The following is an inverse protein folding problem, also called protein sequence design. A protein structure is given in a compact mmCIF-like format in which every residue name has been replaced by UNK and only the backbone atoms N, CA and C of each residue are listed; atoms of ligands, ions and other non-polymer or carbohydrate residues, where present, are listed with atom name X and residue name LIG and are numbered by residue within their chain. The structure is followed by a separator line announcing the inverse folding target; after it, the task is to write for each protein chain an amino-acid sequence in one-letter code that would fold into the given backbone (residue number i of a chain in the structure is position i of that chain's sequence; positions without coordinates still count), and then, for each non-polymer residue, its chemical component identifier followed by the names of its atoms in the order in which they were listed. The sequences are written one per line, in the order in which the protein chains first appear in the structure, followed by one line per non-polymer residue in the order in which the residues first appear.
data_IF_530002522509
#
_entry.id   IF_530002522509
#
_cell.length_a   1.000
_cell.length_b   1.000
_cell.length_c   1.000
_cell.angle_alpha   90.00
_cell.angle_beta   90.00
_cell.angle_gamma   90.00
#
_symmetry.space_group_name_H-M   'P 1'
#
loop_
_entity.id
_entity.type
_entity.pdbx_description
1 polymer ?
2 non-polymer ?
3 water ?
#
# COMPACT_ATOMS: atom_id res chain seq x y z
N UNK A 9 21.56 -16.01 1.79
CA UNK A 9 21.58 -15.34 0.50
C UNK A 9 21.62 -16.39 -0.62
N UNK A 10 20.50 -17.10 -0.79
CA UNK A 10 20.38 -18.14 -1.81
C UNK A 10 20.55 -17.54 -3.20
N UNK A 11 21.36 -18.19 -4.03
CA UNK A 11 21.53 -17.81 -5.42
C UNK A 11 20.70 -18.71 -6.31
N UNK A 12 19.95 -18.09 -7.24
CA UNK A 12 19.12 -18.80 -8.20
C UNK A 12 19.65 -18.49 -9.59
N UNK A 13 19.71 -19.49 -10.43
CA UNK A 13 20.23 -19.29 -11.76
C UNK A 13 19.18 -18.74 -12.68
N UNK A 14 19.55 -17.78 -13.50
CA UNK A 14 18.59 -17.20 -14.45
C UNK A 14 17.91 -18.30 -15.25
N UNK A 15 18.67 -19.32 -15.62
CA UNK A 15 18.15 -20.40 -16.44
C UNK A 15 17.23 -21.34 -15.68
N UNK A 16 17.15 -21.22 -14.35
CA UNK A 16 16.27 -22.03 -13.52
C UNK A 16 14.92 -21.38 -13.35
N UNK A 17 14.59 -20.40 -14.19
CA UNK A 17 13.39 -19.60 -14.02
C UNK A 17 12.67 -19.52 -15.35
N UNK A 18 11.46 -20.06 -15.42
CA UNK A 18 10.66 -19.92 -16.62
C UNK A 18 9.78 -18.71 -16.44
N UNK A 19 10.00 -17.71 -17.30
CA UNK A 19 9.30 -16.44 -17.18
C UNK A 19 7.87 -16.42 -17.72
N UNK A 20 7.13 -15.42 -17.27
CA UNK A 20 5.72 -15.27 -17.56
C UNK A 20 5.44 -13.77 -17.66
N UNK A 21 4.16 -13.40 -17.65
CA UNK A 21 3.75 -12.02 -17.84
C UNK A 21 4.27 -11.09 -16.74
N UNK A 22 4.57 -9.86 -17.12
CA UNK A 22 4.90 -8.82 -16.16
C UNK A 22 3.69 -8.54 -15.28
N UNK A 23 3.93 -8.33 -14.00
CA UNK A 23 2.85 -8.23 -13.02
C UNK A 23 2.29 -6.82 -12.85
N UNK A 24 2.90 -5.81 -13.47
CA UNK A 24 2.52 -4.46 -13.15
C UNK A 24 1.24 -3.96 -13.79
N UNK A 25 0.80 -4.59 -14.88
CA UNK A 25 -0.28 -4.01 -15.66
C UNK A 25 0.12 -2.62 -16.11
N UNK A 26 -0.73 -1.64 -15.82
CA UNK A 26 -0.32 -0.25 -15.97
C UNK A 26 0.87 0.08 -15.08
N UNK A 27 1.82 0.83 -15.63
CA UNK A 27 3.13 1.07 -15.03
C UNK A 27 3.71 -0.25 -14.50
N UNK A 28 4.16 -1.06 -15.46
CA UNK A 28 4.46 -2.47 -15.21
C UNK A 28 5.58 -2.65 -14.17
N UNK A 29 6.55 -1.74 -14.15
CA UNK A 29 7.69 -2.03 -13.32
C UNK A 29 8.47 -3.19 -13.93
N UNK A 30 9.29 -3.82 -13.11
CA UNK A 30 10.18 -4.87 -13.58
C UNK A 30 9.95 -6.18 -12.82
N UNK A 31 8.69 -6.47 -12.46
CA UNK A 31 8.36 -7.67 -11.71
C UNK A 31 7.60 -8.62 -12.63
N UNK A 32 8.05 -9.88 -12.66
CA UNK A 32 7.46 -10.91 -13.49
C UNK A 32 7.02 -12.08 -12.61
N UNK A 33 5.90 -12.69 -12.99
CA UNK A 33 5.57 -14.00 -12.48
C UNK A 33 6.43 -15.04 -13.21
N UNK A 34 6.92 -16.02 -12.47
CA UNK A 34 7.80 -17.01 -13.04
C UNK A 34 7.63 -18.33 -12.31
N UNK A 35 8.19 -19.39 -12.91
CA UNK A 35 8.32 -20.68 -12.26
C UNK A 35 9.77 -20.98 -11.98
N UNK A 36 10.10 -21.17 -10.70
CA UNK A 36 11.39 -21.70 -10.28
C UNK A 36 11.40 -23.20 -10.57
N UNK A 37 12.14 -23.62 -11.61
CA UNK A 37 11.95 -24.96 -12.14
C UNK A 37 12.48 -26.00 -11.15
N UNK A 38 13.72 -25.84 -10.69
CA UNK A 38 14.32 -26.86 -9.82
C UNK A 38 13.56 -27.05 -8.51
N UNK A 39 12.83 -26.04 -8.06
CA UNK A 39 12.08 -26.09 -6.81
C UNK A 39 10.59 -26.28 -7.04
N UNK A 40 10.16 -26.29 -8.31
CA UNK A 40 8.77 -26.49 -8.64
C UNK A 40 7.87 -25.52 -7.87
N UNK A 41 8.29 -24.24 -7.85
CA UNK A 41 7.59 -23.20 -7.11
C UNK A 41 7.29 -22.02 -8.02
N UNK A 42 6.09 -21.46 -7.87
CA UNK A 42 5.74 -20.21 -8.54
C UNK A 42 6.35 -19.05 -7.77
N UNK A 43 7.02 -18.14 -8.49
CA UNK A 43 7.76 -17.05 -7.86
C UNK A 43 7.47 -15.73 -8.58
N UNK A 44 7.85 -14.65 -7.91
CA UNK A 44 7.95 -13.33 -8.50
C UNK A 44 9.43 -12.99 -8.64
N UNK A 45 9.77 -12.28 -9.71
CA UNK A 45 11.16 -11.94 -10.01
C UNK A 45 11.19 -10.46 -10.33
N UNK A 46 11.89 -9.69 -9.51
CA UNK A 46 12.08 -8.28 -9.79
C UNK A 46 13.42 -8.13 -10.49
N UNK A 47 13.39 -7.72 -11.75
CA UNK A 47 14.63 -7.50 -12.48
C UNK A 47 15.28 -6.21 -12.00
N UNK A 48 16.61 -6.23 -11.84
CA UNK A 48 17.35 -5.16 -11.21
C UNK A 48 18.57 -4.79 -12.05
N UNK A 49 18.98 -3.52 -11.93
CA UNK A 49 20.21 -3.09 -12.59
C UNK A 49 21.42 -3.82 -12.03
N UNK A 50 21.40 -4.10 -10.73
CA UNK A 50 22.52 -4.66 -10.00
C UNK A 50 22.02 -5.06 -8.61
N UNK A 51 22.59 -6.13 -8.06
CA UNK A 51 22.31 -6.49 -6.68
C UNK A 51 23.29 -5.74 -5.77
N UNK A 52 22.77 -5.07 -4.75
CA UNK A 52 23.61 -4.35 -3.79
C UNK A 52 23.55 -5.03 -2.43
N UNK A 53 24.45 -4.60 -1.53
CA UNK A 53 24.52 -5.25 -0.23
C UNK A 53 23.27 -5.03 0.59
N UNK A 54 22.45 -4.03 0.26
CA UNK A 54 21.17 -3.87 0.95
C UNK A 54 20.26 -5.07 0.70
N UNK A 55 20.32 -5.65 -0.50
CA UNK A 55 19.52 -6.85 -0.75
C UNK A 55 19.93 -7.98 0.18
N UNK A 56 21.22 -8.04 0.51
CA UNK A 56 21.69 -9.06 1.43
C UNK A 56 21.17 -8.81 2.83
N UNK A 57 21.20 -7.56 3.29
CA UNK A 57 20.79 -7.33 4.68
C UNK A 57 19.28 -7.49 4.84
N UNK A 58 18.49 -7.10 3.85
CA UNK A 58 17.04 -7.26 3.96
C UNK A 58 16.59 -8.69 3.66
N UNK A 59 17.45 -9.53 3.09
CA UNK A 59 17.09 -10.88 2.69
C UNK A 59 16.72 -11.77 3.85
N UNK A 60 17.03 -11.36 5.09
CA UNK A 60 16.72 -12.20 6.25
C UNK A 60 15.38 -11.85 6.89
N UNK A 61 14.71 -10.79 6.43
CA UNK A 61 13.41 -10.44 6.98
C UNK A 61 12.40 -11.54 6.64
N UNK A 62 11.56 -11.87 7.62
CA UNK A 62 10.54 -12.91 7.42
C UNK A 62 9.38 -12.60 8.35
N UNK A 63 8.18 -12.48 7.77
CA UNK A 63 6.94 -12.23 8.49
C UNK A 63 5.78 -12.63 7.57
N UNK A 64 4.69 -13.11 8.18
CA UNK A 64 3.58 -13.59 7.36
C UNK A 64 2.95 -12.48 6.52
N UNK A 65 3.08 -11.20 6.92
CA UNK A 65 2.49 -10.12 6.14
C UNK A 65 3.52 -9.32 5.34
N UNK A 66 4.70 -9.89 5.06
CA UNK A 66 5.62 -9.30 4.11
C UNK A 66 6.00 -10.36 3.07
N UNK A 67 6.21 -9.92 1.83
CA UNK A 67 6.58 -10.85 0.76
C UNK A 67 7.88 -11.56 1.12
N UNK A 68 7.94 -12.87 0.84
CA UNK A 68 9.01 -13.73 1.34
C UNK A 68 10.15 -13.84 0.34
N UNK A 69 11.34 -13.42 0.74
CA UNK A 69 12.55 -13.60 -0.07
C UNK A 69 12.84 -15.07 -0.33
N UNK A 70 13.12 -15.40 -1.60
CA UNK A 70 13.60 -16.74 -1.97
C UNK A 70 15.07 -16.78 -2.39
N UNK A 71 15.54 -15.80 -3.16
CA UNK A 71 16.92 -15.82 -3.64
C UNK A 71 17.17 -14.67 -4.59
N UNK A 72 18.40 -14.63 -5.12
CA UNK A 72 18.81 -13.61 -6.08
C UNK A 72 19.42 -14.25 -7.32
N UNK A 73 19.19 -13.61 -8.47
CA UNK A 73 19.91 -13.93 -9.70
C UNK A 73 21.16 -13.06 -9.74
N UNK A 74 22.33 -13.70 -9.85
CA UNK A 74 23.62 -12.99 -9.88
C UNK A 74 24.42 -13.42 -11.10
N UNK A 75 23.87 -13.18 -12.29
CA UNK A 75 24.50 -13.53 -13.56
C UNK A 75 24.40 -12.34 -14.50
N UNK A 76 25.42 -11.47 -14.55
CA UNK A 76 25.39 -10.33 -15.48
C UNK A 76 25.10 -10.76 -16.93
N UNK A 77 24.25 -10.00 -17.65
CA UNK A 77 23.54 -8.77 -17.22
C UNK A 77 22.19 -9.01 -16.53
N UNK A 78 21.93 -10.24 -16.10
CA UNK A 78 20.65 -10.58 -15.46
C UNK A 78 20.86 -10.56 -13.93
N UNK A 79 20.31 -9.53 -13.30
CA UNK A 79 20.22 -9.46 -11.85
C UNK A 79 18.75 -9.40 -11.45
N UNK A 80 18.43 -9.91 -10.26
CA UNK A 80 17.07 -9.77 -9.76
C UNK A 80 16.91 -10.38 -8.38
N UNK A 81 15.77 -10.08 -7.78
CA UNK A 81 15.38 -10.62 -6.48
C UNK A 81 14.15 -11.50 -6.67
N UNK A 82 14.22 -12.70 -6.14
CA UNK A 82 13.15 -13.68 -6.27
C UNK A 82 12.42 -13.76 -4.95
N UNK A 83 11.08 -13.79 -5.01
CA UNK A 83 10.22 -13.91 -3.83
C UNK A 83 9.07 -14.86 -4.12
N UNK A 84 8.28 -15.15 -3.09
CA UNK A 84 7.05 -15.89 -3.31
C UNK A 84 6.14 -15.12 -4.27
N UNK A 85 5.17 -15.86 -4.82
CA UNK A 85 4.15 -15.28 -5.68
C UNK A 85 2.80 -15.41 -4.98
N UNK A 86 2.12 -14.29 -4.77
CA UNK A 86 0.83 -14.30 -4.12
C UNK A 86 -0.26 -14.59 -5.15
N UNK A 87 -0.93 -15.75 -4.98
CA UNK A 87 -1.82 -16.30 -6.01
C UNK A 87 -2.92 -15.34 -6.41
N UNK A 88 -3.48 -14.63 -5.45
CA UNK A 88 -4.68 -13.82 -5.69
C UNK A 88 -4.37 -12.38 -6.12
N UNK A 89 -3.11 -12.05 -6.44
CA UNK A 89 -2.83 -10.76 -7.06
C UNK A 89 -2.77 -9.57 -6.09
N UNK A 90 -2.68 -8.38 -6.68
CA UNK A 90 -2.48 -7.16 -5.92
C UNK A 90 -3.76 -6.69 -5.25
N UNK A 91 -3.60 -6.06 -4.08
CA UNK A 91 -4.73 -5.50 -3.35
C UNK A 91 -5.46 -4.47 -4.20
N UNK A 92 -4.69 -3.62 -4.90
CA UNK A 92 -5.29 -2.58 -5.74
C UNK A 92 -6.24 -3.18 -6.78
N UNK A 93 -5.80 -4.23 -7.48
CA UNK A 93 -6.64 -4.81 -8.51
C UNK A 93 -7.91 -5.38 -7.92
N UNK A 94 -7.80 -6.00 -6.73
CA UNK A 94 -8.96 -6.57 -6.08
C UNK A 94 -9.98 -5.49 -5.73
N UNK A 95 -9.52 -4.47 -4.99
CA UNK A 95 -10.36 -3.34 -4.60
C UNK A 95 -11.03 -2.71 -5.81
N UNK A 96 -10.26 -2.43 -6.86
CA UNK A 96 -10.82 -1.78 -8.05
C UNK A 96 -11.39 -2.78 -9.04
N UNK A 97 -12.06 -3.82 -8.55
CA UNK A 97 -12.73 -4.79 -9.41
C UNK A 97 -14.05 -5.12 -8.75
N UNK A 98 -14.90 -5.83 -9.48
CA UNK A 98 -16.19 -6.19 -8.92
C UNK A 98 -16.08 -7.17 -7.77
N UNK A 99 -14.96 -7.90 -7.67
CA UNK A 99 -14.80 -8.88 -6.58
C UNK A 99 -14.93 -8.23 -5.21
N UNK A 100 -14.43 -6.99 -5.05
CA UNK A 100 -14.44 -6.34 -3.73
C UNK A 100 -15.85 -6.08 -3.20
N UNK A 101 -16.91 -6.25 -4.00
CA UNK A 101 -18.23 -6.04 -3.41
C UNK A 101 -18.56 -7.12 -2.37
N UNK A 102 -17.84 -8.25 -2.40
CA UNK A 102 -17.96 -9.30 -1.40
C UNK A 102 -17.38 -8.92 -0.04
N UNK A 103 -16.59 -7.85 0.05
CA UNK A 103 -16.00 -7.50 1.33
C UNK A 103 -17.07 -7.12 2.35
N UNK A 104 -16.89 -7.59 3.59
CA UNK A 104 -17.72 -7.15 4.70
C UNK A 104 -16.79 -6.69 5.82
N UNK A 105 -17.36 -6.44 7.00
CA UNK A 105 -16.57 -5.93 8.12
C UNK A 105 -15.44 -6.89 8.48
N UNK A 106 -15.77 -8.17 8.66
CA UNK A 106 -14.78 -9.16 9.07
C UNK A 106 -13.61 -9.20 8.10
N UNK A 107 -13.91 -9.16 6.81
CA UNK A 107 -12.89 -9.14 5.77
C UNK A 107 -11.98 -7.92 5.94
N UNK A 108 -12.58 -6.73 6.10
CA UNK A 108 -11.81 -5.50 6.24
C UNK A 108 -10.96 -5.54 7.52
N UNK A 109 -11.57 -5.95 8.63
CA UNK A 109 -10.84 -6.03 9.89
C UNK A 109 -9.61 -6.92 9.74
N UNK A 110 -9.78 -8.08 9.12
CA UNK A 110 -8.64 -8.98 8.93
C UNK A 110 -7.58 -8.36 8.02
N UNK A 111 -8.01 -7.73 6.93
CA UNK A 111 -7.02 -7.15 6.02
C UNK A 111 -6.39 -5.87 6.59
N UNK A 112 -7.17 -5.06 7.31
CA UNK A 112 -6.56 -3.92 7.98
C UNK A 112 -5.50 -4.37 8.97
N UNK A 113 -5.76 -5.50 9.67
CA UNK A 113 -4.80 -6.03 10.62
C UNK A 113 -3.58 -6.63 9.94
N UNK A 114 -3.79 -7.37 8.84
CA UNK A 114 -2.67 -7.90 8.07
C UNK A 114 -1.62 -6.83 7.77
N UNK A 115 -2.05 -5.72 7.19
CA UNK A 115 -1.08 -4.69 6.78
C UNK A 115 -0.44 -4.04 8.00
N UNK A 116 -1.24 -3.80 9.04
CA UNK A 116 -0.73 -3.20 10.27
C UNK A 116 0.34 -4.09 10.90
N UNK A 117 0.11 -5.41 10.91
CA UNK A 117 1.09 -6.31 11.52
C UNK A 117 2.36 -6.41 10.68
N UNK A 118 2.22 -6.40 9.35
CA UNK A 118 3.42 -6.36 8.53
C UNK A 118 4.23 -5.10 8.74
N UNK A 119 3.56 -3.96 8.89
CA UNK A 119 4.29 -2.70 9.08
C UNK A 119 4.90 -2.62 10.46
N UNK A 120 4.19 -3.14 11.47
CA UNK A 120 4.79 -3.28 12.79
C UNK A 120 6.06 -4.11 12.75
N UNK A 121 6.04 -5.24 12.02
CA UNK A 121 7.24 -6.04 11.92
C UNK A 121 8.38 -5.24 11.30
N UNK A 122 8.12 -4.55 10.18
CA UNK A 122 9.14 -3.77 9.51
C UNK A 122 9.69 -2.66 10.40
N UNK A 123 8.82 -2.05 11.22
CA UNK A 123 9.24 -0.90 12.02
C UNK A 123 10.00 -1.31 13.28
N UNK A 124 9.57 -2.40 13.93
CA UNK A 124 9.95 -2.71 15.30
C UNK A 124 10.50 -4.12 15.52
N UNK A 125 10.28 -5.06 14.60
CA UNK A 125 10.63 -6.45 14.89
C UNK A 125 11.76 -6.99 14.03
N UNK A 126 12.08 -6.32 12.92
CA UNK A 126 13.13 -6.78 12.03
C UNK A 126 14.50 -6.45 12.63
N UNK A 127 15.55 -7.19 12.23
CA UNK A 127 16.90 -6.86 12.71
C UNK A 127 17.35 -5.47 12.32
N UNK A 128 16.71 -4.87 11.32
CA UNK A 128 16.98 -3.52 10.88
C UNK A 128 15.64 -2.80 10.76
N UNK A 129 15.60 -1.53 11.14
CA UNK A 129 14.35 -0.77 11.09
C UNK A 129 14.04 -0.37 9.66
N UNK A 130 12.90 -0.83 9.14
CA UNK A 130 12.49 -0.55 7.77
C UNK A 130 11.33 0.43 7.80
N UNK A 131 11.54 1.58 7.18
CA UNK A 131 10.47 2.53 6.91
C UNK A 131 10.20 2.45 5.42
N UNK A 132 9.00 2.00 5.05
CA UNK A 132 8.67 1.71 3.66
C UNK A 132 8.76 2.98 2.81
N UNK A 133 7.97 4.00 3.17
CA UNK A 133 7.85 5.30 2.50
C UNK A 133 7.09 5.19 1.20
N UNK A 134 6.73 3.98 0.77
CA UNK A 134 5.94 3.84 -0.44
C UNK A 134 4.84 2.80 -0.23
N UNK A 135 4.34 2.68 1.00
CA UNK A 135 3.20 1.79 1.23
C UNK A 135 2.00 2.29 0.46
N UNK A 136 1.40 1.41 -0.33
CA UNK A 136 0.19 1.69 -1.10
C UNK A 136 -0.45 0.37 -1.49
N UNK A 137 -1.68 0.45 -2.03
CA UNK A 137 -2.41 -0.76 -2.34
C UNK A 137 -1.73 -1.58 -3.44
N UNK A 138 -1.10 -0.92 -4.40
CA UNK A 138 -0.36 -1.70 -5.41
C UNK A 138 0.86 -2.38 -4.83
N UNK A 139 1.30 -2.02 -3.63
CA UNK A 139 2.44 -2.66 -2.99
C UNK A 139 2.00 -3.69 -1.95
N UNK A 140 0.74 -4.12 -1.98
CA UNK A 140 0.23 -5.21 -1.12
C UNK A 140 -0.37 -6.28 -2.03
N UNK A 141 -0.05 -7.54 -1.76
CA UNK A 141 -0.56 -8.64 -2.59
C UNK A 141 -1.28 -9.65 -1.69
N UNK A 142 -2.10 -10.50 -2.33
CA UNK A 142 -3.03 -11.39 -1.65
C UNK A 142 -2.61 -12.83 -1.93
N UNK A 143 -2.18 -13.57 -0.89
CA UNK A 143 -1.81 -14.97 -1.06
C UNK A 143 -3.06 -15.84 -1.26
N UNK A 144 -2.84 -17.13 -1.49
CA UNK A 144 -3.94 -18.05 -1.82
C UNK A 144 -4.97 -18.14 -0.68
N UNK A 145 -4.52 -18.10 0.57
CA UNK A 145 -5.43 -18.15 1.72
C UNK A 145 -5.91 -16.77 2.17
N UNK A 146 -5.66 -15.71 1.39
CA UNK A 146 -6.14 -14.40 1.75
C UNK A 146 -5.22 -13.56 2.63
N UNK A 147 -4.09 -14.11 3.06
CA UNK A 147 -3.12 -13.35 3.86
C UNK A 147 -2.47 -12.28 2.97
N UNK A 148 -2.49 -11.03 3.43
CA UNK A 148 -1.89 -9.95 2.66
C UNK A 148 -0.40 -9.88 2.94
N UNK A 149 0.38 -9.57 1.90
CA UNK A 149 1.82 -9.46 2.05
C UNK A 149 2.31 -8.16 1.41
N UNK A 150 3.08 -7.40 2.18
CA UNK A 150 3.61 -6.13 1.71
C UNK A 150 4.83 -6.37 0.83
N UNK A 151 4.90 -5.62 -0.25
CA UNK A 151 5.96 -5.69 -1.25
C UNK A 151 6.75 -4.39 -1.26
N UNK A 152 7.97 -4.47 -1.82
CA UNK A 152 8.76 -3.30 -2.20
C UNK A 152 9.20 -2.49 -0.98
N UNK A 153 9.34 -3.15 0.17
CA UNK A 153 9.71 -2.40 1.37
C UNK A 153 11.18 -1.99 1.38
N UNK A 154 11.98 -2.49 0.45
CA UNK A 154 13.38 -2.08 0.35
C UNK A 154 13.67 -1.02 -0.70
N UNK A 155 12.69 -0.63 -1.51
CA UNK A 155 12.94 0.24 -2.63
C UNK A 155 13.41 1.62 -2.19
N UNK A 156 12.87 2.13 -1.07
CA UNK A 156 13.27 3.45 -0.58
C UNK A 156 14.70 3.45 -0.08
N UNK A 157 15.25 2.28 0.15
CA UNK A 157 16.64 2.11 0.52
C UNK A 157 17.51 1.88 -0.72
N UNK A 158 17.05 1.09 -1.66
CA UNK A 158 17.79 0.85 -2.90
C UNK A 158 18.07 2.17 -3.62
N UNK A 159 17.05 3.01 -3.82
CA UNK A 159 17.24 4.33 -4.42
C UNK A 159 17.21 5.41 -3.34
N UNK A 160 18.11 6.37 -3.44
CA UNK A 160 18.29 7.35 -2.36
C UNK A 160 17.61 8.68 -2.65
N UNK A 161 16.68 8.72 -3.59
CA UNK A 161 16.20 9.98 -4.14
C UNK A 161 14.90 9.69 -4.90
N UNK A 162 14.29 10.76 -5.39
CA UNK A 162 13.08 10.61 -6.18
C UNK A 162 13.08 11.68 -7.25
N UNK A 163 12.20 11.51 -8.24
CA UNK A 163 11.92 12.52 -9.26
C UNK A 163 10.42 12.63 -9.42
N UNK A 164 9.97 13.68 -10.12
CA UNK A 164 8.54 13.84 -10.34
C UNK A 164 7.96 12.65 -11.10
N UNK A 165 8.72 12.13 -12.08
CA UNK A 165 8.25 11.01 -12.88
C UNK A 165 7.96 9.78 -12.02
N UNK A 166 8.87 9.44 -11.11
CA UNK A 166 8.70 8.26 -10.28
C UNK A 166 7.62 8.44 -9.24
N UNK A 167 7.22 9.69 -8.95
CA UNK A 167 6.16 9.95 -8.00
C UNK A 167 4.78 9.99 -8.64
N UNK A 168 4.72 10.17 -9.97
CA UNK A 168 3.43 10.26 -10.65
C UNK A 168 2.61 9.00 -10.40
N UNK A 169 1.37 9.18 -9.92
CA UNK A 169 0.51 8.08 -9.58
C UNK A 169 0.60 7.63 -8.13
N UNK A 170 1.52 8.19 -7.35
CA UNK A 170 1.72 7.78 -5.96
C UNK A 170 1.43 8.89 -4.95
N UNK A 171 1.35 10.15 -5.39
CA UNK A 171 1.04 11.25 -4.47
C UNK A 171 -0.13 11.02 -3.51
N UNK A 172 -1.24 10.37 -3.89
CA UNK A 172 -2.34 10.19 -2.92
C UNK A 172 -1.94 9.44 -1.66
N UNK A 173 -0.93 8.56 -1.73
CA UNK A 173 -0.55 7.74 -0.58
C UNK A 173 0.58 8.34 0.24
N UNK A 174 1.18 9.45 -0.20
CA UNK A 174 2.39 9.97 0.42
C UNK A 174 2.08 10.97 1.52
N UNK A 175 2.73 10.78 2.68
CA UNK A 175 2.57 11.72 3.77
C UNK A 175 3.08 13.09 3.35
N UNK A 176 2.53 14.16 3.92
CA UNK A 176 3.02 15.51 3.55
C UNK A 176 4.53 15.70 3.70
N UNK A 177 5.14 15.21 4.78
CA UNK A 177 6.58 15.43 4.96
C UNK A 177 7.40 14.68 3.93
N UNK A 178 6.88 13.55 3.43
CA UNK A 178 7.53 12.84 2.34
C UNK A 178 7.43 13.64 1.05
N UNK A 179 6.24 14.18 0.75
CA UNK A 179 6.11 15.03 -0.43
C UNK A 179 7.07 16.20 -0.36
N UNK A 180 7.26 16.76 0.83
CA UNK A 180 8.07 17.95 1.00
C UNK A 180 9.56 17.68 1.06
N UNK A 181 9.98 16.41 1.09
CA UNK A 181 11.37 16.04 1.36
C UNK A 181 11.86 16.67 2.66
N UNK A 182 11.03 16.58 3.69
CA UNK A 182 11.33 17.14 5.00
C UNK A 182 11.76 15.98 5.90
N UNK A 183 12.02 16.22 7.20
CA UNK A 183 12.36 15.08 8.07
C UNK A 183 11.27 14.02 8.06
N UNK A 184 11.68 12.77 8.22
CA UNK A 184 10.75 11.66 8.09
C UNK A 184 10.95 10.70 9.25
N UNK A 185 9.86 10.35 9.90
CA UNK A 185 9.76 9.31 10.89
C UNK A 185 8.97 8.15 10.31
N UNK A 186 8.88 7.08 11.07
CA UNK A 186 8.18 5.90 10.61
C UNK A 186 6.69 6.14 10.43
N UNK A 187 6.12 7.16 11.09
CA UNK A 187 4.69 7.41 10.95
C UNK A 187 4.32 7.99 9.60
N UNK A 188 5.27 8.23 8.70
CA UNK A 188 4.89 8.46 7.32
C UNK A 188 4.15 7.25 6.77
N UNK A 189 4.53 6.04 7.20
CA UNK A 189 3.84 4.82 6.78
C UNK A 189 2.44 4.73 7.37
N UNK A 190 2.22 5.30 8.56
CA UNK A 190 0.89 5.37 9.12
C UNK A 190 -0.05 6.17 8.22
N UNK A 191 0.43 7.29 7.67
CA UNK A 191 -0.42 8.06 6.78
C UNK A 191 -0.82 7.24 5.57
N UNK A 192 0.14 6.54 4.96
CA UNK A 192 -0.16 5.75 3.78
C UNK A 192 -1.12 4.61 4.11
N UNK A 193 -0.99 4.04 5.30
CA UNK A 193 -1.87 2.96 5.71
C UNK A 193 -3.30 3.46 5.81
N UNK A 194 -3.49 4.69 6.27
CA UNK A 194 -4.82 5.29 6.29
C UNK A 194 -5.44 5.36 4.90
N UNK A 195 -4.65 5.71 3.89
CA UNK A 195 -5.19 5.69 2.53
C UNK A 195 -5.58 4.25 2.13
N UNK A 196 -4.75 3.27 2.45
CA UNK A 196 -5.09 1.89 2.07
C UNK A 196 -6.38 1.45 2.76
N UNK A 197 -6.54 1.77 4.05
CA UNK A 197 -7.80 1.48 4.75
C UNK A 197 -8.99 2.18 4.07
N UNK A 198 -8.82 3.47 3.75
CA UNK A 198 -9.86 4.19 3.02
C UNK A 198 -10.19 3.51 1.69
N UNK A 199 -9.17 3.02 0.97
CA UNK A 199 -9.43 2.29 -0.25
C UNK A 199 -10.31 1.08 0.01
N UNK A 200 -10.04 0.34 1.08
CA UNK A 200 -10.83 -0.84 1.36
C UNK A 200 -12.25 -0.46 1.73
N UNK A 201 -12.40 0.63 2.47
CA UNK A 201 -13.71 1.05 2.92
C UNK A 201 -14.55 1.55 1.75
N UNK A 202 -13.97 2.40 0.92
CA UNK A 202 -14.73 3.05 -0.15
C UNK A 202 -14.66 2.30 -1.47
N UNK A 203 -13.66 1.43 -1.64
CA UNK A 203 -13.39 0.79 -2.94
C UNK A 203 -13.35 1.82 -4.06
N UNK A 204 -12.59 2.90 -3.83
CA UNK A 204 -12.37 3.91 -4.86
C UNK A 204 -10.88 4.16 -5.03
N UNK A 205 -10.53 4.71 -6.19
CA UNK A 205 -9.17 5.19 -6.45
C UNK A 205 -9.02 6.55 -5.77
N UNK A 206 -8.06 6.72 -4.86
CA UNK A 206 -7.96 8.01 -4.14
C UNK A 206 -7.61 9.14 -5.09
N UNK A 207 -8.35 10.23 -4.99
CA UNK A 207 -8.08 11.45 -5.76
C UNK A 207 -8.05 11.16 -7.26
N UNK A 208 -8.97 10.29 -7.71
CA UNK A 208 -8.94 9.73 -9.06
C UNK A 208 -8.97 10.81 -10.13
N UNK A 209 -7.99 10.76 -11.03
CA UNK A 209 -7.94 11.64 -12.19
C UNK A 209 -7.33 13.01 -11.94
N UNK A 210 -6.94 13.32 -10.71
CA UNK A 210 -6.40 14.62 -10.36
C UNK A 210 -4.90 14.69 -10.59
N UNK A 211 -4.42 15.87 -11.00
CA UNK A 211 -2.99 16.14 -11.12
C UNK A 211 -2.29 15.82 -9.80
N UNK A 212 -1.24 15.01 -9.88
CA UNK A 212 -0.51 14.64 -8.68
C UNK A 212 -0.06 15.83 -7.86
N UNK A 213 0.41 16.88 -8.54
CA UNK A 213 0.90 18.04 -7.80
C UNK A 213 -0.25 18.89 -7.22
N UNK A 214 -1.45 18.81 -7.79
CA UNK A 214 -2.60 19.40 -7.10
C UNK A 214 -2.94 18.62 -5.83
N UNK A 215 -2.88 17.29 -5.90
CA UNK A 215 -3.04 16.47 -4.71
C UNK A 215 -2.00 16.85 -3.67
N UNK A 216 -0.73 16.89 -4.08
CA UNK A 216 0.33 17.25 -3.16
C UNK A 216 0.06 18.60 -2.49
N UNK A 217 -0.32 19.59 -3.29
CA UNK A 217 -0.56 20.94 -2.76
C UNK A 217 -1.73 20.93 -1.79
N UNK A 218 -2.80 20.20 -2.15
CA UNK A 218 -3.99 20.12 -1.31
C UNK A 218 -3.69 19.43 0.03
N UNK A 219 -2.95 18.32 -0.01
CA UNK A 219 -2.59 17.61 1.22
C UNK A 219 -1.57 18.42 2.02
N UNK A 220 -0.52 18.90 1.37
CA UNK A 220 0.58 19.57 2.09
C UNK A 220 0.13 20.93 2.60
N UNK A 221 -0.36 21.80 1.70
CA UNK A 221 -0.65 23.18 2.08
C UNK A 221 -2.02 23.35 2.74
N UNK A 222 -3.04 22.65 2.24
CA UNK A 222 -4.42 22.94 2.67
C UNK A 222 -4.99 21.93 3.66
N UNK A 223 -4.21 20.93 4.06
CA UNK A 223 -4.71 19.88 4.96
C UNK A 223 -5.89 19.13 4.33
N UNK A 224 -5.96 19.10 3.01
CA UNK A 224 -7.02 18.34 2.33
C UNK A 224 -6.81 16.86 2.61
N UNK A 225 -7.90 16.12 2.78
CA UNK A 225 -7.83 14.68 2.94
C UNK A 225 -8.97 14.03 2.16
N UNK A 226 -8.83 12.72 1.95
CA UNK A 226 -9.84 11.99 1.20
C UNK A 226 -11.19 12.07 1.90
N UNK A 227 -12.26 12.21 1.12
CA UNK A 227 -13.60 12.35 1.68
C UNK A 227 -14.03 11.04 2.36
N UNK A 228 -14.36 11.13 3.64
CA UNK A 228 -14.92 10.00 4.38
C UNK A 228 -16.45 10.12 4.33
N UNK A 229 -17.16 9.18 3.72
CA UNK A 229 -18.62 9.30 3.65
C UNK A 229 -19.23 9.50 5.03
N UNK A 230 -20.25 10.35 5.09
CA UNK A 230 -20.84 10.70 6.38
C UNK A 230 -21.38 9.48 7.12
N UNK A 231 -21.83 8.45 6.40
CA UNK A 231 -22.33 7.25 7.06
C UNK A 231 -21.24 6.24 7.38
N UNK A 232 -19.98 6.55 7.12
CA UNK A 232 -18.92 5.64 7.54
C UNK A 232 -18.94 5.54 9.07
N UNK A 233 -18.84 4.34 9.64
CA UNK A 233 -18.82 4.21 11.10
C UNK A 233 -17.75 5.09 11.75
N UNK A 234 -18.13 5.74 12.83
CA UNK A 234 -17.26 6.65 13.54
C UNK A 234 -15.91 6.06 13.95
N UNK A 235 -15.89 4.80 14.30
CA UNK A 235 -14.63 4.16 14.68
C UNK A 235 -13.65 4.15 13.51
N UNK A 236 -14.13 3.93 12.29
CA UNK A 236 -13.25 4.00 11.12
C UNK A 236 -12.90 5.45 10.77
N UNK A 237 -13.89 6.35 10.78
CA UNK A 237 -13.60 7.74 10.47
C UNK A 237 -12.54 8.32 11.41
N UNK A 238 -12.67 8.02 12.71
CA UNK A 238 -11.74 8.53 13.71
C UNK A 238 -10.34 7.97 13.50
N UNK A 239 -10.24 6.68 13.18
CA UNK A 239 -8.93 6.07 12.93
C UNK A 239 -8.28 6.66 11.68
N UNK A 240 -9.07 6.87 10.63
CA UNK A 240 -8.55 7.57 9.46
C UNK A 240 -8.02 8.96 9.81
N UNK A 241 -8.78 9.73 10.59
CA UNK A 241 -8.34 11.09 10.92
C UNK A 241 -7.03 11.06 11.71
N UNK A 242 -6.87 10.07 12.59
CA UNK A 242 -5.64 9.93 13.36
C UNK A 242 -4.45 9.59 12.47
N UNK A 243 -4.66 8.69 11.50
CA UNK A 243 -3.62 8.33 10.57
C UNK A 243 -3.20 9.50 9.70
N UNK A 244 -4.13 10.42 9.42
CA UNK A 244 -3.91 11.47 8.43
C UNK A 244 -3.49 12.80 9.07
N UNK A 245 -3.14 12.80 10.34
CA UNK A 245 -2.74 14.03 11.00
C UNK A 245 -1.58 14.67 10.26
N UNK A 246 -1.67 15.99 10.06
CA UNK A 246 -0.58 16.73 9.42
C UNK A 246 0.71 16.53 10.18
N UNK A 247 0.65 16.66 11.51
CA UNK A 247 1.82 16.47 12.36
C UNK A 247 2.07 14.99 12.50
N UNK A 248 3.19 14.51 11.93
CA UNK A 248 3.53 13.09 11.96
C UNK A 248 3.65 12.56 13.38
N UNK A 249 4.03 13.42 14.34
CA UNK A 249 4.19 13.02 15.72
C UNK A 249 2.87 12.77 16.43
N UNK A 250 1.74 13.13 15.82
CA UNK A 250 0.43 12.85 16.41
C UNK A 250 -0.21 11.60 15.84
N UNK A 251 0.39 10.99 14.82
CA UNK A 251 -0.19 9.78 14.25
C UNK A 251 0.12 8.59 15.14
N UNK A 252 -0.75 7.58 15.17
CA UNK A 252 -0.47 6.39 15.95
C UNK A 252 0.58 5.51 15.29
N UNK A 253 1.35 4.81 16.12
CA UNK A 253 2.20 3.72 15.65
C UNK A 253 1.36 2.58 15.09
N UNK A 254 2.03 1.61 14.47
CA UNK A 254 1.26 0.43 14.05
C UNK A 254 0.92 -0.47 15.24
N UNK A 255 1.74 -0.48 16.29
CA UNK A 255 1.34 -1.21 17.51
C UNK A 255 0.02 -0.67 18.07
N UNK A 256 -0.15 0.65 18.04
CA UNK A 256 -1.39 1.23 18.52
C UNK A 256 -2.55 0.96 17.57
N UNK A 257 -2.33 1.04 16.27
CA UNK A 257 -3.40 0.75 15.32
C UNK A 257 -3.90 -0.66 15.51
N UNK A 258 -3.00 -1.61 15.76
CA UNK A 258 -3.41 -3.01 15.95
C UNK A 258 -4.30 -3.12 17.18
N UNK A 259 -3.93 -2.45 18.27
CA UNK A 259 -4.78 -2.53 19.46
C UNK A 259 -6.10 -1.82 19.23
N UNK A 260 -6.13 -0.77 18.41
CA UNK A 260 -7.39 -0.10 18.11
C UNK A 260 -8.29 -1.02 17.30
N UNK A 261 -7.75 -1.65 16.25
CA UNK A 261 -8.55 -2.59 15.45
C UNK A 261 -9.08 -3.72 16.32
N UNK A 262 -8.26 -4.24 17.22
CA UNK A 262 -8.71 -5.31 18.10
C UNK A 262 -9.90 -4.85 18.95
N UNK A 263 -9.84 -3.64 19.49
CA UNK A 263 -10.94 -3.16 20.31
C UNK A 263 -12.21 -2.98 19.48
N UNK A 264 -12.06 -2.51 18.24
CA UNK A 264 -13.23 -2.34 17.40
C UNK A 264 -13.94 -3.67 17.15
N UNK A 265 -13.22 -4.79 17.19
CA UNK A 265 -13.86 -6.09 17.01
C UNK A 265 -14.49 -6.63 18.29
N UNK A 266 -14.34 -5.96 19.42
CA UNK A 266 -15.16 -6.24 20.59
C UNK A 266 -16.45 -5.43 20.60
N UNK A 267 -16.54 -4.40 19.75
CA UNK A 267 -17.75 -3.59 19.64
C UNK A 267 -18.86 -4.41 18.96
N UNK A 268 -19.91 -4.73 19.70
CA UNK A 268 -20.97 -5.59 19.17
C UNK A 268 -21.85 -4.89 18.14
N UNK A 269 -21.93 -3.55 18.18
CA UNK A 269 -22.77 -2.83 17.24
C UNK A 269 -22.06 -2.52 15.92
N UNK A 270 -20.73 -2.55 15.90
CA UNK A 270 -20.00 -2.14 14.71
C UNK A 270 -20.28 -3.01 13.47
N UNK A 271 -20.38 -4.34 13.55
CA UNK A 271 -20.55 -5.12 12.30
C UNK A 271 -21.76 -4.73 11.47
N UNK A 272 -22.95 -4.63 12.07
CA UNK A 272 -24.13 -4.19 11.33
C UNK A 272 -23.96 -2.79 10.77
N UNK A 273 -23.44 -1.86 11.58
CA UNK A 273 -23.21 -0.49 11.13
C UNK A 273 -22.22 -0.44 9.96
N UNK A 274 -21.16 -1.24 10.05
CA UNK A 274 -20.15 -1.25 9.00
C UNK A 274 -20.64 -1.97 7.76
N UNK A 275 -21.32 -3.13 7.93
CA UNK A 275 -21.81 -3.88 6.80
C UNK A 275 -22.88 -3.12 6.04
N UNK A 276 -23.80 -2.47 6.77
CA UNK A 276 -24.76 -1.61 6.11
C UNK A 276 -24.06 -0.50 5.33
N UNK A 277 -23.04 0.11 5.93
CA UNK A 277 -22.30 1.15 5.21
C UNK A 277 -21.63 0.57 3.97
N UNK A 278 -20.92 -0.56 4.12
CA UNK A 278 -20.12 -1.10 3.02
C UNK A 278 -20.99 -1.40 1.81
N UNK A 279 -22.18 -1.93 2.02
CA UNK A 279 -23.06 -2.36 0.94
C UNK A 279 -23.94 -1.25 0.42
N UNK A 280 -23.73 -0.02 0.87
CA UNK A 280 -24.62 1.08 0.50
C UNK A 280 -23.92 2.10 -0.38
N UNK A 281 -22.92 1.65 -1.13
CA UNK A 281 -22.08 2.56 -1.89
C UNK A 281 -22.85 3.28 -2.98
N UNK A 282 -23.93 2.68 -3.49
CA UNK A 282 -24.72 3.41 -4.47
C UNK A 282 -25.27 4.71 -3.89
N UNK A 283 -25.42 4.78 -2.57
CA UNK A 283 -25.97 5.97 -1.96
C UNK A 283 -24.90 7.01 -1.59
N UNK A 284 -23.70 6.59 -1.18
CA UNK A 284 -22.70 7.56 -0.71
C UNK A 284 -21.53 7.79 -1.65
N UNK A 285 -21.42 7.04 -2.74
CA UNK A 285 -20.36 7.32 -3.71
C UNK A 285 -20.47 8.73 -4.25
N UNK A 286 -21.66 9.34 -4.19
CA UNK A 286 -21.84 10.70 -4.66
C UNK A 286 -21.09 11.71 -3.78
N UNK A 287 -20.97 11.45 -2.48
CA UNK A 287 -20.20 12.34 -1.62
C UNK A 287 -18.74 12.37 -2.04
N UNK A 288 -18.18 11.21 -2.41
CA UNK A 288 -16.80 11.20 -2.88
C UNK A 288 -16.70 11.88 -4.22
N UNK A 289 -17.68 11.65 -5.11
CA UNK A 289 -17.59 12.25 -6.44
C UNK A 289 -17.83 13.75 -6.40
N UNK A 290 -18.61 14.25 -5.44
CA UNK A 290 -18.79 15.69 -5.30
C UNK A 290 -17.48 16.39 -5.01
N UNK A 291 -16.69 15.84 -4.08
CA UNK A 291 -15.39 16.46 -3.76
C UNK A 291 -14.44 16.40 -4.95
N UNK A 292 -14.44 15.29 -5.69
CA UNK A 292 -13.62 15.21 -6.91
C UNK A 292 -13.99 16.31 -7.89
N UNK A 293 -15.29 16.49 -8.14
CA UNK A 293 -15.75 17.55 -9.02
C UNK A 293 -15.30 18.92 -8.54
N UNK A 294 -15.39 19.17 -7.23
CA UNK A 294 -14.97 20.47 -6.71
C UNK A 294 -13.48 20.68 -6.95
N UNK A 295 -12.67 19.64 -6.71
CA UNK A 295 -11.23 19.76 -6.93
C UNK A 295 -10.90 19.87 -8.41
N UNK A 296 -11.72 19.26 -9.28
CA UNK A 296 -11.54 19.45 -10.71
C UNK A 296 -11.92 20.86 -11.13
N UNK A 297 -12.97 21.41 -10.53
CA UNK A 297 -13.30 22.81 -10.75
C UNK A 297 -12.20 23.73 -10.22
N UNK A 298 -11.64 23.38 -9.06
CA UNK A 298 -10.51 24.14 -8.53
C UNK A 298 -9.33 24.11 -9.50
N UNK A 299 -9.09 22.96 -10.14
CA UNK A 299 -8.01 22.84 -11.10
C UNK A 299 -8.21 23.74 -12.31
N UNK A 300 -9.45 23.87 -12.81
CA UNK A 300 -9.72 24.78 -13.92
C UNK A 300 -9.39 26.22 -13.52
N UNK A 301 -9.82 26.65 -12.33
CA UNK A 301 -9.45 27.97 -11.83
C UNK A 301 -7.94 28.14 -11.80
N UNK A 302 -7.23 27.17 -11.22
CA UNK A 302 -5.78 27.25 -11.08
C UNK A 302 -5.02 27.02 -12.38
N UNK A 303 -5.74 26.74 -13.49
CA UNK A 303 -5.12 26.67 -14.81
C UNK A 303 -5.04 28.05 -15.45
N UNK A 304 -6.15 28.80 -15.43
CA UNK A 304 -6.12 30.20 -15.84
C UNK A 304 -5.19 31.03 -14.97
N UNK A 305 -4.72 30.48 -13.85
CA UNK A 305 -3.81 31.10 -12.89
C UNK A 305 -4.51 32.09 -11.96
#
# INVERSE_FOLDING_TARGET
GAMGSGASFVQIKFDDLQFFENCGGGSFGSVYRAKWISQDKEVAVKKLLKIEKEAEILSVLSHRNIIQFYGVILEPPNYGIVTEYASLGSLYDYINSNRSEEMDMDHIMTWATDVAKGMHYLHMEAPVKVIHRDLKSRNVVIAADGVLKICDFGASRFHNHTTHMSLVGTFPWMAPEVIQSLPVSETCDTYSYGVVLWEMLTREVPFKGLEGLQVAWLVVEKNERLTIPSSCPRSFAELLHQCWEADAKKRPSFKQIISILESMSNDTSLPDKCNSFLHNKAEWRCEIEATLERLKKLERDLSFKEQELK
#
